data_IF_089730035260
#
_entry.id   IF_089730035260
#
_cell.length_a   1.000
_cell.length_b   1.000
_cell.length_c   1.000
_cell.angle_alpha   90.00
_cell.angle_beta   90.00
_cell.angle_gamma   90.00
#
_symmetry.space_group_name_H-M   'P 1'
#
loop_
_entity.id
_entity.type
_entity.pdbx_description
1 polymer ?
#
# COMPACT_ATOMS: atom_id res chain seq x y z
N UNK A 1 -30.37 -29.21 15.55
CA UNK A 1 -30.74 -27.97 14.82
C UNK A 1 -30.28 -26.55 15.42
N UNK A 2 -30.04 -26.89 16.78
CA UNK A 2 -29.26 -25.66 17.48
C UNK A 2 -27.69 -25.18 17.10
N UNK A 3 -26.93 -26.59 17.37
CA UNK A 3 -26.01 -27.52 17.97
C UNK A 3 -25.23 -26.80 16.36
N UNK A 4 -25.60 -26.77 15.55
CA UNK A 4 -25.36 -26.83 13.88
C UNK A 4 -25.05 -25.28 13.76
N UNK A 5 -26.37 -24.57 14.39
CA UNK A 5 -25.79 -23.21 13.90
C UNK A 5 -25.22 -22.30 15.20
N UNK A 6 -24.80 -22.90 16.45
CA UNK A 6 -23.73 -22.56 17.09
C UNK A 6 -21.60 -22.80 16.60
N UNK A 7 -21.67 -24.16 16.08
CA UNK A 7 -20.69 -24.26 15.83
C UNK A 7 -20.92 -23.50 14.21
N UNK A 8 -21.13 -23.54 13.48
CA UNK A 8 -21.30 -22.29 11.99
C UNK A 8 -21.17 -20.52 12.65
N UNK A 9 -21.70 -20.39 13.90
CA UNK A 9 -21.58 -19.26 13.99
C UNK A 9 -20.14 -18.98 14.84
N UNK A 10 -19.66 -20.24 15.68
CA UNK A 10 -18.51 -19.69 15.82
C UNK A 10 -17.26 -20.26 15.32
N UNK A 11 -17.78 -20.80 14.12
CA UNK A 11 -16.09 -20.45 12.84
C UNK A 11 -16.63 -19.44 12.65
N UNK A 12 -17.50 -18.57 12.20
CA UNK A 12 -17.35 -17.34 11.70
C UNK A 12 -17.01 -16.30 12.52
N UNK A 13 -17.25 -16.18 13.87
CA UNK A 13 -16.68 -15.43 14.84
C UNK A 13 -14.81 -15.57 14.73
N UNK A 14 -14.55 -16.98 14.65
CA UNK A 14 -12.78 -17.09 15.11
C UNK A 14 -12.53 -16.37 13.20
N UNK A 15 -13.58 -16.72 12.27
CA UNK A 15 -12.88 -15.67 10.96
C UNK A 15 -12.86 -14.16 11.17
N UNK A 16 -14.23 -13.62 11.75
CA UNK A 16 -13.84 -12.45 11.59
C UNK A 16 -12.89 -12.28 12.81
N UNK A 17 -12.56 -12.89 13.90
CA UNK A 17 -11.66 -12.74 14.73
C UNK A 17 -9.73 -12.89 14.40
N UNK A 18 -9.89 -13.59 13.44
CA UNK A 18 -8.73 -13.85 12.61
C UNK A 18 -8.72 -12.66 11.70
N UNK A 19 -9.17 -12.27 10.59
CA UNK A 19 -9.21 -11.12 9.82
C UNK A 19 -9.16 -10.22 10.61
N UNK A 20 -9.48 -9.88 11.92
CA UNK A 20 -9.19 -8.57 12.25
C UNK A 20 -7.64 -8.54 13.41
N UNK A 21 -7.19 -9.72 13.68
CA UNK A 21 -6.11 -9.54 14.67
C UNK A 21 -4.90 -10.16 13.35
N UNK A 22 -4.78 -10.76 12.59
CA UNK A 22 -3.81 -11.13 11.76
C UNK A 22 -3.43 -10.45 10.70
N UNK A 23 -4.89 -9.95 9.67
CA UNK A 23 -4.95 -9.19 8.32
C UNK A 23 -4.44 -7.96 8.21
N UNK A 24 -3.69 -7.27 9.24
CA UNK A 24 -2.60 -6.05 8.91
C UNK A 24 -1.29 -6.62 8.42
N UNK A 25 -1.36 -6.16 7.42
CA UNK A 25 -0.02 -6.47 6.81
C UNK A 25 1.02 -6.03 7.57
N UNK A 26 2.19 -6.90 7.71
CA UNK A 26 3.64 -6.93 8.73
C UNK A 26 3.95 -5.27 8.74
N UNK A 27 4.61 -4.89 7.44
CA UNK A 27 5.11 -3.37 7.59
C UNK A 27 4.27 -2.14 7.94
N UNK A 28 2.99 -2.41 8.47
CA UNK A 28 1.73 -1.31 9.17
C UNK A 28 2.11 -1.42 10.71
N UNK A 29 2.34 -2.45 10.83
CA UNK A 29 2.65 -2.30 12.34
C UNK A 29 4.29 -2.75 12.87
N UNK A 30 5.17 -3.07 12.03
CA UNK A 30 6.77 -3.23 12.62
C UNK A 30 7.00 -2.18 11.49
N UNK A 31 7.49 -1.47 12.18
CA UNK A 31 8.30 -0.35 11.86
C UNK A 31 9.86 -0.27 11.14
N UNK A 32 10.37 -1.46 11.63
CA UNK A 32 11.50 -1.73 11.19
C UNK A 32 11.59 -2.46 9.80
N UNK A 33 10.51 -3.12 9.92
CA UNK A 33 10.42 -3.94 8.35
C UNK A 33 9.77 -2.51 7.34
N UNK A 34 8.47 -1.77 7.78
CA UNK A 34 8.30 -0.62 6.96
C UNK A 34 9.69 0.11 6.34
N UNK A 35 10.32 0.58 7.50
CA UNK A 35 11.58 1.48 7.03
C UNK A 35 12.23 0.83 6.03
N UNK A 36 13.03 -0.60 6.21
CA UNK A 36 13.95 -1.12 5.48
C UNK A 36 13.19 -1.25 3.97
N UNK A 37 11.34 -1.77 4.01
CA UNK A 37 11.03 -1.75 2.62
C UNK A 37 10.84 -0.74 1.72
N UNK A 38 10.47 0.52 2.43
CA UNK A 38 10.68 1.97 1.97
C UNK A 38 12.06 2.37 1.42
N UNK A 39 13.02 2.30 2.22
CA UNK A 39 14.75 2.57 2.10
C UNK A 39 14.45 1.74 0.90
N UNK A 40 14.25 0.47 0.49
CA UNK A 40 14.57 -0.39 -0.85
C UNK A 40 13.75 0.16 -1.77
N UNK A 41 12.29 0.96 -1.54
CA UNK A 41 11.97 1.64 -3.00
C UNK A 41 12.36 2.74 -3.25
N UNK A 42 12.66 3.63 -2.18
CA UNK A 42 14.03 4.79 -2.21
C UNK A 42 14.96 4.19 -3.52
N UNK A 43 15.66 3.64 -3.32
CA UNK A 43 17.27 3.07 -3.52
C UNK A 43 16.90 2.25 -5.06
N UNK A 44 15.64 1.44 -5.14
CA UNK A 44 15.98 0.69 -6.12
C UNK A 44 15.82 1.43 -7.83
N UNK A 45 16.61 1.26 -8.27
CA UNK A 45 16.46 1.96 -9.36
C UNK A 45 14.87 1.45 -10.80
N UNK A 46 14.34 0.80 -10.34
CA UNK A 46 13.18 0.00 -11.29
C UNK A 46 11.84 1.07 -10.20
N UNK A 47 12.23 1.47 -9.15
CA UNK A 47 11.05 2.03 -7.96
C UNK A 47 11.10 3.11 -8.02
N UNK A 48 12.36 3.80 -7.73
CA UNK A 48 12.62 5.08 -7.39
C UNK A 48 11.40 5.95 -6.63
N UNK A 49 11.10 5.68 -5.55
CA UNK A 49 9.93 6.22 -4.72
C UNK A 49 10.47 7.68 -4.31
N UNK A 50 9.72 8.80 -4.69
CA UNK A 50 9.94 9.89 -3.95
C UNK A 50 8.82 11.10 -4.34
N UNK A 51 9.20 12.01 -4.73
CA UNK A 51 10.24 12.81 -3.79
C UNK A 51 10.27 12.60 -2.38
N UNK A 52 11.68 12.85 -2.37
CA UNK A 52 12.03 12.86 -0.77
C UNK A 52 11.70 13.74 -0.03
N UNK A 53 12.01 15.24 -0.51
CA UNK A 53 11.24 16.62 -0.05
C UNK A 53 10.50 17.26 -1.20
N UNK A 54 9.49 17.40 -0.63
CA UNK A 54 8.37 17.70 -1.44
C UNK A 54 8.50 19.21 -2.27
N UNK A 55 8.92 19.97 -1.05
CA UNK A 55 9.30 21.30 -1.49
C UNK A 55 10.60 21.58 -2.47
N UNK A 56 11.28 20.58 -2.57
CA UNK A 56 12.66 20.59 -3.28
C UNK A 56 13.03 19.33 -3.73
N UNK A 57 12.34 18.71 -5.09
CA UNK A 57 12.42 17.52 -5.60
C UNK A 57 13.62 17.40 -6.57
N UNK A 58 14.20 19.00 -6.64
CA UNK A 58 15.80 18.31 -7.27
C UNK A 58 15.55 17.39 -8.54
N UNK A 59 14.87 17.87 -9.55
CA UNK A 59 14.26 17.46 -10.78
C UNK A 59 13.67 16.05 -10.87
N UNK A 60 13.35 15.67 -9.41
CA UNK A 60 12.31 14.09 -9.59
C UNK A 60 11.55 14.13 -10.43
N UNK A 61 10.92 14.74 -10.94
CA UNK A 61 9.49 15.02 -11.75
C UNK A 61 9.80 15.29 -13.63
N UNK A 62 11.07 15.61 -13.69
CA UNK A 62 11.89 16.06 -15.17
C UNK A 62 12.16 13.85 -15.00
N UNK A 63 12.83 13.58 -14.02
CA UNK A 63 13.10 12.26 -13.99
C UNK A 63 12.31 11.26 -14.63
N UNK A 64 11.20 11.28 -13.65
CA UNK A 64 10.02 10.29 -13.79
C UNK A 64 9.05 10.46 -15.11
N UNK A 65 9.17 12.00 -15.60
CA UNK A 65 8.52 12.58 -17.19
C UNK A 65 9.06 11.32 -17.67
N UNK A 66 10.69 12.03 -18.03
CA UNK A 66 11.23 10.92 -18.98
C UNK A 66 11.41 9.63 -19.31
N UNK A 67 11.26 8.45 -17.42
CA UNK A 67 11.10 7.01 -18.04
C UNK A 67 9.79 7.02 -18.11
N UNK A 68 8.60 7.67 -18.06
CA UNK A 68 7.44 6.82 -18.49
C UNK A 68 7.40 7.78 -20.33
N UNK A 69 7.96 8.47 -20.85
CA UNK A 69 7.54 9.20 -21.93
C UNK A 69 6.79 9.68 -21.77
N UNK A 70 6.79 11.10 -21.10
CA UNK A 70 5.56 11.70 -21.10
C UNK A 70 5.79 13.15 -20.58
N UNK A 71 4.87 14.01 -20.03
CA UNK A 71 4.90 15.42 -19.64
C UNK A 71 5.30 15.58 -18.18
N UNK A 72 6.30 16.86 -17.73
CA UNK A 72 5.77 16.96 -16.17
C UNK A 72 4.84 16.91 -15.63
N UNK A 73 3.69 17.65 -16.46
CA UNK A 73 2.20 17.76 -15.84
C UNK A 73 1.98 16.47 -15.90
N UNK A 74 2.06 16.07 -17.02
CA UNK A 74 1.15 15.02 -16.43
C UNK A 74 1.96 13.29 -15.69
N UNK A 75 2.95 13.79 -15.11
CA UNK A 75 3.91 12.80 -14.43
C UNK A 75 3.55 13.59 -12.92
N UNK A 76 3.10 14.91 -13.20
CA UNK A 76 2.69 15.47 -11.66
C UNK A 76 1.19 15.00 -10.91
N UNK A 77 0.67 14.49 -11.92
CA UNK A 77 -0.87 13.99 -11.56
C UNK A 77 -0.81 12.69 -11.49
N UNK A 78 -0.06 11.84 -11.66
CA UNK A 78 0.08 10.36 -11.52
C UNK A 78 1.32 10.44 -10.26
N UNK A 79 -0.10 10.35 -8.69
CA UNK A 79 0.51 10.17 -7.67
C UNK A 79 0.04 8.88 -6.99
N UNK A 80 0.39 8.26 -5.66
CA UNK A 80 0.25 7.57 -5.23
C UNK A 80 -1.46 7.64 -4.56
N UNK A 81 -1.69 8.71 -4.59
CA UNK A 81 -3.04 9.25 -4.19
C UNK A 81 -3.93 8.68 -5.06
N UNK A 82 -4.28 8.23 -6.24
CA UNK A 82 -4.52 7.76 -7.67
C UNK A 82 -3.78 6.80 -7.81
N UNK A 83 -3.07 5.89 -7.20
CA UNK A 83 -2.05 4.76 -7.47
C UNK A 83 -3.06 3.20 -7.19
N UNK A 84 -3.39 2.38 -8.41
CA UNK A 84 -4.39 1.13 -8.09
C UNK A 84 -3.80 0.68 -6.71
N UNK A 85 -2.10 0.55 -6.20
CA UNK A 85 -1.80 -0.46 -5.25
C UNK A 85 -1.66 0.57 -3.94
N UNK A 86 -2.31 1.97 -3.68
CA UNK A 86 -2.50 2.50 -2.90
C UNK A 86 -3.68 2.53 -1.91
N UNK A 87 -3.66 1.89 -0.98
CA UNK A 87 -4.44 1.57 0.09
C UNK A 87 -4.72 2.48 1.27
N UNK A 88 -6.04 3.01 1.08
CA UNK A 88 -6.29 3.85 2.25
C UNK A 88 -8.33 3.79 2.56
N UNK A 89 -8.64 2.50 2.89
CA UNK A 89 -9.63 1.42 3.24
C UNK A 89 -9.75 1.87 4.33
N UNK A 90 -11.17 1.87 4.95
CA UNK A 90 -10.86 1.84 6.28
C UNK A 90 -10.20 0.99 7.25
N UNK A 91 -10.43 -0.31 7.10
CA UNK A 91 -9.42 -1.55 7.28
C UNK A 91 -8.32 -1.24 7.61
N UNK A 92 -7.60 -0.55 6.35
CA UNK A 92 -5.74 -0.66 6.44
C UNK A 92 -5.98 0.50 7.18
N UNK A 93 -6.56 1.65 7.12
CA UNK A 93 -5.99 2.76 8.10
C UNK A 93 -6.01 2.43 9.76
N UNK A 94 -7.47 1.09 10.09
CA UNK A 94 -6.96 0.99 11.68
C UNK A 94 -5.56 0.19 12.00
N UNK A 95 -5.07 -0.14 10.72
CA UNK A 95 -3.72 -1.31 10.73
C UNK A 95 -2.72 -0.26 10.59
N UNK A 96 -2.93 0.77 10.32
CA UNK A 96 -1.06 1.92 10.98
C UNK A 96 -1.95 2.93 12.00
N UNK A 97 -1.05 2.81 12.70
CA UNK A 97 -1.15 3.93 14.15
C UNK A 97 -0.66 5.35 13.92
N UNK A 98 -1.37 6.14 14.49
CA UNK A 98 -1.08 7.45 15.00
C UNK A 98 -1.40 8.43 13.58
N UNK A 99 -1.56 9.19 13.70
CA UNK A 99 -1.95 10.05 12.55
C UNK A 99 -1.49 10.06 10.95
N UNK A 100 -2.36 9.85 10.55
CA UNK A 100 -2.23 9.36 9.07
C UNK A 100 -2.05 10.74 7.89
N UNK A 101 -2.39 12.16 8.20
CA UNK A 101 -2.87 12.81 7.34
C UNK A 101 -1.74 14.25 7.67
N UNK A 102 -1.86 14.66 6.97
CA UNK A 102 -0.43 15.93 6.94
C UNK A 102 -0.66 17.06 6.08
N UNK A 103 -0.15 18.30 6.80
CA UNK A 103 -0.45 19.36 5.29
C UNK A 103 -0.55 19.12 3.81
N UNK A 104 0.48 18.34 3.79
CA UNK A 104 0.53 17.68 1.90
C UNK A 104 -0.10 16.76 1.75
N UNK A 105 -1.15 15.64 2.52
CA UNK A 105 -1.69 14.57 2.06
C UNK A 105 -1.79 13.58 3.24
N UNK A 106 -1.60 12.33 2.29
CA UNK A 106 -2.04 10.93 3.46
C UNK A 106 -1.15 9.93 3.76
N UNK A 107 -0.88 9.66 4.51
CA UNK A 107 -0.47 8.20 4.42
C UNK A 107 -1.23 6.91 4.01
N UNK A 108 -0.90 5.89 3.64
CA UNK A 108 -2.04 4.68 2.72
C UNK A 108 -0.04 3.96 2.67
N UNK A 109 -1.04 2.40 2.21
CA UNK A 109 -0.22 1.18 2.61
C UNK A 109 0.60 0.82 0.78
N UNK A 110 1.11 0.67 0.54
CA UNK A 110 1.80 0.23 -1.16
C UNK A 110 1.60 -1.45 -0.91
N UNK A 111 0.54 -1.92 -1.99
CA UNK A 111 0.46 -3.46 -1.75
C UNK A 111 1.99 -4.09 -2.81
N UNK A 112 1.72 -3.22 -3.54
CA UNK A 112 3.27 -3.77 -4.88
C UNK A 112 4.89 -3.58 -3.45
N UNK A 113 4.80 -2.73 -3.25
CA UNK A 113 6.34 -2.60 -2.42
C UNK A 113 6.37 -2.32 -0.90
N UNK A 114 5.28 -2.66 -0.21
CA UNK A 114 4.96 -3.29 1.16
C UNK A 114 5.18 -2.41 2.36
N UNK A 115 5.06 -1.15 1.83
CA UNK A 115 5.29 -0.45 3.25
C UNK A 115 4.23 0.75 3.14
N UNK A 116 4.37 1.90 4.09
CA UNK A 116 2.97 3.02 4.32
C UNK A 116 4.26 4.16 3.75
N UNK A 117 3.24 4.22 2.45
CA UNK A 117 3.42 5.65 1.60
C UNK A 117 2.27 6.81 1.38
N UNK A 118 3.13 7.91 0.82
CA UNK A 118 2.33 8.96 1.14
C UNK A 118 1.69 9.48 -0.22
N UNK A 119 0.38 9.83 0.01
CA UNK A 119 -0.18 10.49 -1.21
C UNK A 119 0.23 11.73 -2.33
N UNK A 120 1.26 12.16 -1.71
CA UNK A 120 1.79 13.06 -2.74
C UNK A 120 2.67 12.48 -3.04
N UNK A 121 3.53 11.43 -3.58
CA UNK A 121 4.59 10.98 -3.63
C UNK A 121 4.28 10.05 -5.15
N UNK A 122 5.36 9.45 -5.62
CA UNK A 122 4.77 8.50 -7.03
C UNK A 122 6.28 7.34 -6.60
N UNK A 123 6.03 6.67 -7.51
CA UNK A 123 7.15 5.96 -8.36
C UNK A 123 7.04 5.37 -9.74
N UNK A 124 8.31 4.37 -10.16
CA UNK A 124 8.47 4.20 -11.71
C UNK A 124 7.35 3.13 -11.46
N UNK A 125 6.85 2.42 -10.69
CA UNK A 125 5.78 1.40 -11.20
C UNK A 125 4.32 1.63 -10.81
N UNK A 126 4.08 3.45 -10.76
CA UNK A 126 2.77 3.56 -10.79
C UNK A 126 1.91 3.06 -11.24
N UNK A 127 0.42 2.65 -11.09
CA UNK A 127 -0.47 2.10 -12.20
C UNK A 127 -1.86 2.99 -11.63
N UNK A 128 -2.15 3.40 -13.34
CA UNK A 128 -4.07 3.94 -13.11
C UNK A 128 -4.85 3.14 -12.54
N UNK A 129 -5.60 3.64 -11.60
CA UNK A 129 -7.18 3.19 -11.28
C UNK A 129 -7.17 2.96 -9.33
N UNK A 130 -6.24 3.62 -9.04
CA UNK A 130 -6.93 3.88 -7.07
C UNK A 130 -7.22 5.43 -7.00
N UNK A 131 -7.01 5.40 -5.88
CA UNK A 131 -6.81 4.69 -4.59
C UNK A 131 -8.01 3.37 -4.16
N UNK A 132 -7.43 2.35 -3.47
CA UNK A 132 -8.29 1.36 -2.72
C UNK A 132 -8.93 1.54 -1.97
N UNK A 133 -10.42 2.08 -1.57
CA UNK A 133 -11.11 3.29 -0.85
C UNK A 133 -12.03 1.75 0.25
N UNK A 134 -11.98 0.69 -0.54
CA UNK A 134 -13.05 -0.32 0.35
C UNK A 134 -12.55 -1.65 0.88
N UNK A 135 -12.68 -1.96 1.68
CA UNK A 135 -12.46 -3.08 2.48
C UNK A 135 -12.32 -4.30 1.52
N UNK A 136 -13.12 -4.49 0.69
CA UNK A 136 -13.32 -5.92 -0.39
C UNK A 136 -12.27 -5.52 -0.97
N UNK A 137 -11.63 -4.61 -1.83
CA UNK A 137 -10.75 -4.34 -2.99
C UNK A 137 -8.87 -4.44 -1.84
N UNK A 138 -9.30 -4.51 -0.65
CA UNK A 138 -8.25 -3.79 0.07
C UNK A 138 -7.90 -6.35 0.74
N UNK A 139 -8.67 -6.06 0.56
CA UNK A 139 -8.61 -8.09 1.00
C UNK A 139 -8.04 -8.54 -0.02
N UNK A 140 -8.71 -8.07 -0.99
CA UNK A 140 -8.32 -8.81 -2.55
C UNK A 140 -6.60 -8.30 -2.91
N UNK A 141 -6.28 -7.60 -2.55
CA UNK A 141 -4.84 -7.32 -2.45
C UNK A 141 -4.22 -8.25 -1.79
N UNK A 142 -4.29 -8.36 -0.41
CA UNK A 142 -3.64 -8.87 0.78
C UNK A 142 -3.63 -10.69 0.17
N UNK A 143 -5.13 -11.11 -0.20
CA UNK A 143 -4.85 -12.35 -0.58
C UNK A 143 -4.43 -12.74 -1.28
N UNK A 144 -4.00 -11.66 -2.54
CA UNK A 144 -3.23 -12.38 -3.71
C UNK A 144 -1.39 -12.20 -3.60
N UNK A 145 -0.98 -11.27 -2.07
CA UNK A 145 0.20 -11.53 -1.55
C UNK A 145 0.21 -12.39 -0.81
N UNK A 146 -0.74 -12.86 -0.06
CA UNK A 146 -0.51 -14.08 0.86
C UNK A 146 -0.54 -15.46 -0.21
N UNK A 147 -1.14 -15.65 -1.30
CA UNK A 147 -1.08 -16.85 -2.12
C UNK A 147 0.28 -16.69 -2.93
N UNK A 148 0.91 -15.43 -3.39
CA UNK A 148 2.23 -15.28 -3.51
C UNK A 148 3.33 -15.85 -3.02
N UNK A 149 3.10 -15.19 -1.61
CA UNK A 149 4.52 -15.75 -0.40
C UNK A 149 3.93 -17.59 -0.40
N UNK A 150 3.26 -18.26 -0.39
CA UNK A 150 2.24 -18.79 0.07
C UNK A 150 3.31 -20.14 -1.29
N UNK A 151 3.07 -19.91 -2.40
CA UNK A 151 3.16 -20.44 -3.71
C UNK A 151 5.17 -20.41 -3.64
N UNK A 152 6.00 -20.39 -3.08
CA UNK A 152 7.25 -19.51 -2.34
C UNK A 152 8.17 -19.35 -3.82
N UNK A 153 7.58 -18.67 -4.66
CA UNK A 153 7.94 -17.71 -6.00
C UNK A 153 8.21 -16.81 -5.24
N UNK A 154 9.39 -16.12 -4.97
CA UNK A 154 8.99 -15.01 -4.52
C UNK A 154 8.89 -13.92 -5.48
N UNK A 155 8.42 -13.07 -5.49
CA UNK A 155 7.88 -11.89 -6.53
C UNK A 155 9.27 -11.64 -6.81
N UNK A 156 10.44 -11.56 -7.51
CA UNK A 156 11.49 -11.03 -7.79
C UNK A 156 11.55 -9.55 -8.01
#
# INVERSE_FOLDING_TARGET
MKLIKLKIMKKFKLFEEFKDSTSCPVPTKDLEVNTKNRDRAIKAEHIEYGPLNVDEPAGFWEHIADHWNTSVEAAKKSLCANCAAFDVSPRMKECMPGELSDPDGELGYCWMHQFKCHSARTCYTWAKGGPISTDKISFNWQDKNQDAAMNKNPIK
#
